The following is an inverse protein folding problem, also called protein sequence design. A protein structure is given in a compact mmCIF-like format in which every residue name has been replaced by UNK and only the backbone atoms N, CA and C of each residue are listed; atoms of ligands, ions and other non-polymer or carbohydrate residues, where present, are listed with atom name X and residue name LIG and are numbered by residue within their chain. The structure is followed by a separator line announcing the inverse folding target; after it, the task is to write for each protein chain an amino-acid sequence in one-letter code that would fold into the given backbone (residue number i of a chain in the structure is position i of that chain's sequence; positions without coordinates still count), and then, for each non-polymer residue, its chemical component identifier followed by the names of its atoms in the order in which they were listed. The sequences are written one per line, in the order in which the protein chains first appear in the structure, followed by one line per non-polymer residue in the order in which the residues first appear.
data_IF_935134159328
#
_entry.id   IF_935134159328
#
_cell.length_a   1.000
_cell.length_b   1.000
_cell.length_c   1.000
_cell.angle_alpha   90.00
_cell.angle_beta   90.00
_cell.angle_gamma   90.00
#
_symmetry.space_group_name_H-M   'P 1'
#
loop_
_entity.id
_entity.type
_entity.pdbx_description
1 polymer ?
#
# COMPACT_ATOMS: atom_id res chain seq x y z
N UNK A 1 -30.29 23.27 -29.97
CA UNK A 1 -29.58 22.23 -30.67
C UNK A 1 -28.40 22.33 -29.59
N UNK A 2 -27.61 23.39 -29.54
CA UNK A 2 -26.43 23.29 -28.77
C UNK A 2 -26.47 23.00 -27.23
N UNK A 3 -27.48 23.21 -26.65
CA UNK A 3 -27.09 23.32 -25.26
C UNK A 3 -27.69 21.81 -24.86
N UNK A 4 -28.26 20.57 -26.00
CA UNK A 4 -28.47 19.63 -25.97
C UNK A 4 -27.29 18.77 -26.25
N UNK A 5 -26.22 19.06 -26.81
CA UNK A 5 -25.27 18.36 -27.30
C UNK A 5 -24.07 19.11 -26.14
N UNK A 6 -24.31 19.73 -25.14
CA UNK A 6 -23.16 19.98 -24.24
C UNK A 6 -23.43 19.47 -23.00
N UNK A 7 -24.88 19.05 -22.93
CA UNK A 7 -25.34 17.85 -21.55
C UNK A 7 -24.86 16.61 -22.01
N UNK A 8 -24.99 16.33 -23.51
CA UNK A 8 -24.49 15.10 -23.51
C UNK A 8 -23.37 14.73 -23.27
N UNK A 9 -22.42 15.55 -23.70
CA UNK A 9 -20.90 15.43 -23.55
C UNK A 9 -20.22 15.54 -22.34
N UNK A 10 -21.30 16.27 -21.17
CA UNK A 10 -20.91 16.14 -19.57
C UNK A 10 -21.68 14.55 -19.75
N UNK A 11 -22.44 14.69 -19.53
CA UNK A 11 -22.70 13.35 -19.57
C UNK A 11 -21.77 11.92 -19.51
N UNK A 12 -21.57 11.86 -20.69
CA UNK A 12 -21.08 11.31 -21.38
C UNK A 12 -19.37 10.87 -20.35
N UNK A 13 -18.57 12.10 -20.29
CA UNK A 13 -17.49 12.33 -19.49
C UNK A 13 -17.71 12.10 -18.00
N UNK A 14 -18.73 12.96 -17.48
CA UNK A 14 -18.92 12.10 -16.14
C UNK A 14 -19.14 10.77 -15.75
N UNK A 15 -19.64 9.70 -16.67
CA UNK A 15 -20.07 8.19 -16.53
C UNK A 15 -18.40 7.31 -16.96
N UNK A 16 -17.51 7.90 -17.42
CA UNK A 16 -16.09 7.64 -17.56
C UNK A 16 -15.35 8.06 -16.27
N UNK A 17 -15.62 9.28 -15.35
CA UNK A 17 -14.84 9.41 -14.52
C UNK A 17 -15.12 8.77 -13.28
N UNK A 18 -16.35 8.17 -13.07
CA UNK A 18 -16.91 7.40 -11.99
C UNK A 18 -15.99 5.62 -12.24
N UNK A 19 -16.03 5.44 -13.56
CA UNK A 19 -15.26 4.09 -13.38
C UNK A 19 -13.81 4.20 -13.05
N UNK A 20 -12.94 5.17 -13.48
CA UNK A 20 -11.70 5.67 -13.27
C UNK A 20 -11.30 5.92 -11.46
N UNK A 21 -12.39 6.48 -11.20
CA UNK A 21 -12.02 6.70 -10.03
C UNK A 21 -11.96 5.50 -8.85
N UNK A 22 -13.23 4.40 -9.41
CA UNK A 22 -12.85 3.17 -8.50
C UNK A 22 -11.47 2.14 -8.73
N UNK A 23 -11.21 2.32 -9.67
CA UNK A 23 -9.54 1.77 -10.29
C UNK A 23 -8.95 2.89 -9.46
N UNK A 24 -8.69 4.32 -9.60
CA UNK A 24 -7.24 4.58 -8.53
C UNK A 24 -7.37 4.56 -7.17
N UNK A 25 -8.65 4.34 -6.46
CA UNK A 25 -9.04 4.24 -5.08
C UNK A 25 -8.71 2.51 -4.50
N UNK A 26 -8.92 1.82 -5.72
CA UNK A 26 -8.46 0.10 -5.35
C UNK A 26 -6.76 0.63 -5.78
N UNK A 27 -6.25 1.07 -6.27
CA UNK A 27 -4.72 1.23 -6.85
C UNK A 27 -4.21 1.87 -5.66
N UNK A 28 -5.39 3.00 -4.95
CA UNK A 28 -4.45 3.05 -3.53
C UNK A 28 -4.45 2.63 -2.54
N UNK A 29 -5.48 1.63 -2.34
CA UNK A 29 -5.33 1.04 -1.19
C UNK A 29 -4.50 -0.03 -1.38
N UNK A 30 -4.21 -0.59 -2.36
CA UNK A 30 -3.56 -1.50 -2.71
C UNK A 30 -1.56 -0.75 -2.16
N UNK A 31 -1.27 0.09 -2.85
CA UNK A 31 -0.48 1.04 -2.32
C UNK A 31 -0.18 1.21 -0.67
N UNK A 32 -0.89 1.77 0.17
CA UNK A 32 -1.17 2.41 1.24
C UNK A 32 -0.84 1.07 2.06
N UNK A 33 -1.35 -0.37 1.81
CA UNK A 33 -1.53 -1.89 2.27
C UNK A 33 0.19 -1.98 1.98
N UNK A 34 1.01 -1.77 1.39
CA UNK A 34 2.18 -2.33 1.37
C UNK A 34 2.74 -1.55 1.96
N UNK A 35 2.73 0.08 2.28
CA UNK A 35 3.61 0.78 3.33
C UNK A 35 3.13 0.24 4.46
N UNK A 36 2.13 -0.48 5.03
CA UNK A 36 2.29 -0.92 6.19
C UNK A 36 3.19 -2.01 6.25
N UNK A 37 3.24 -2.88 5.36
CA UNK A 37 4.29 -4.07 5.18
C UNK A 37 5.31 -3.36 5.55
N UNK A 38 5.77 -2.25 5.09
CA UNK A 38 7.40 -1.83 5.20
C UNK A 38 7.49 -1.13 6.94
N UNK A 39 6.21 -0.71 7.30
CA UNK A 39 6.29 -0.33 8.58
C UNK A 39 6.45 -1.57 9.81
N UNK A 40 6.17 -2.91 8.88
CA UNK A 40 6.35 -3.78 9.72
C UNK A 40 5.11 -4.68 10.11
N UNK A 41 3.92 -4.46 9.93
CA UNK A 41 2.40 -5.06 9.83
C UNK A 41 2.97 -6.49 9.39
N UNK A 42 2.32 -7.18 9.67
CA UNK A 42 1.79 -8.86 8.85
C UNK A 42 1.12 -8.27 7.41
N UNK A 43 1.47 -9.49 6.27
CA UNK A 43 0.63 -9.61 5.13
C UNK A 43 -0.96 -9.57 5.39
N UNK A 44 -1.32 -10.56 6.61
CA UNK A 44 -2.66 -10.82 6.47
C UNK A 44 -3.23 -9.41 7.54
N UNK A 45 -2.82 -8.86 8.33
CA UNK A 45 -2.78 -8.28 9.17
C UNK A 45 -3.30 -6.49 8.17
N UNK A 46 -2.48 -6.08 7.16
CA UNK A 46 -2.37 -4.93 5.77
C UNK A 46 -3.38 -5.28 5.48
N UNK A 47 -3.63 -6.44 4.67
CA UNK A 47 -4.35 -7.11 3.95
C UNK A 47 -6.06 -6.73 4.58
N UNK A 48 -6.16 -7.29 5.72
CA UNK A 48 -7.65 -7.30 6.55
C UNK A 48 -7.96 -5.91 6.95
N UNK A 49 -6.92 -4.72 7.06
CA UNK A 49 -6.85 -3.31 7.47
C UNK A 49 -7.53 -2.64 6.54
N UNK A 50 -6.87 -3.00 5.09
CA UNK A 50 -7.67 -2.49 3.41
C UNK A 50 -8.43 -3.17 3.15
N UNK A 51 -8.86 -3.95 3.41
CA UNK A 51 -9.90 -4.78 2.94
C UNK A 51 -9.69 -5.43 1.43
N UNK A 52 -8.40 -5.93 1.58
CA UNK A 52 -7.77 -6.10 0.23
C UNK A 52 -7.55 -7.92 0.20
N UNK A 53 -7.76 -8.75 -0.70
CA UNK A 53 -6.98 -10.14 -0.70
C UNK A 53 -5.23 -10.19 -0.70
N UNK A 54 -4.85 -10.64 0.42
CA UNK A 54 -3.80 -11.44 0.42
C UNK A 54 -2.93 -11.32 -0.59
N UNK A 55 -3.37 -12.01 -1.76
CA UNK A 55 -2.82 -11.53 -2.82
C UNK A 55 -2.52 -10.52 -3.89
N UNK A 56 -3.79 -9.70 -3.57
CA UNK A 56 -3.02 -8.79 -4.54
C UNK A 56 -2.25 -7.97 -3.48
N UNK A 57 -2.18 -7.79 -2.42
CA UNK A 57 -0.64 -7.14 -1.64
C UNK A 57 0.42 -7.83 -1.99
N UNK A 58 0.10 -9.03 -2.29
CA UNK A 58 1.98 -10.14 -2.10
C UNK A 58 2.00 -9.34 -3.85
N UNK A 59 1.18 -9.40 -4.64
CA UNK A 59 1.34 -9.21 -6.16
C UNK A 59 2.08 -7.95 -6.45
N UNK A 60 1.40 -7.24 -5.44
CA UNK A 60 2.28 -6.03 -6.09
C UNK A 60 3.21 -5.32 -4.86
N UNK A 61 3.43 -5.82 -3.67
CA UNK A 61 4.00 -5.89 -3.21
C UNK A 61 5.77 -6.43 -3.24
N UNK A 62 5.46 -8.04 -4.27
CA UNK A 62 6.48 -8.34 -4.96
C UNK A 62 7.37 -7.73 -6.24
N UNK A 63 6.58 -6.95 -6.84
CA UNK A 63 6.89 -6.17 -7.63
C UNK A 63 7.22 -4.90 -7.37
N UNK A 64 7.25 -3.95 -6.08
CA UNK A 64 7.52 -2.86 -5.42
C UNK A 64 8.61 -3.09 -4.56
N UNK A 65 9.72 -2.40 -4.66
CA UNK A 65 11.60 -3.10 -3.48
C UNK A 65 11.24 -2.99 -2.16
N UNK A 66 9.80 -2.77 -2.27
CA UNK A 66 9.73 -2.95 -0.64
C UNK A 66 9.99 -3.64 0.26
N UNK A 67 10.40 -4.95 -0.09
CA UNK A 67 10.69 -6.13 0.40
C UNK A 67 12.62 -6.37 -0.13
N UNK A 68 13.04 -5.59 -0.72
CA UNK A 68 14.53 -5.16 -0.93
C UNK A 68 14.95 -4.22 -0.45
N UNK A 69 14.14 -3.44 0.22
CA UNK A 69 14.91 -2.68 1.49
C UNK A 69 15.62 -3.90 2.99
N UNK A 70 16.77 -4.04 2.01
CA UNK A 70 17.59 -4.67 3.02
C UNK A 70 18.11 -3.77 4.05
N UNK A 71 17.67 -3.01 4.17
CA UNK A 71 18.20 -1.66 5.71
C UNK A 71 19.20 -2.38 6.08
N UNK A 72 20.08 -1.27 5.52
CA UNK A 72 21.62 -1.42 6.29
C UNK A 72 21.82 -0.49 7.73
N UNK A 73 20.81 -1.30 8.28
CA UNK A 73 19.57 -0.89 9.55
C UNK A 73 20.43 -1.62 10.81
N UNK A 74 21.38 -1.50 11.43
CA UNK A 74 21.99 -0.99 12.55
C UNK A 74 23.16 -2.02 12.69
N UNK A 75 24.43 -1.97 12.80
CA UNK A 75 25.48 -2.67 12.77
C UNK A 75 25.15 -4.08 14.11
N UNK A 76 25.48 -5.56 13.59
CA UNK A 76 25.30 -6.26 14.56
C UNK A 76 25.56 -5.88 16.05
N UNK A 77 26.82 -5.08 16.34
CA UNK A 77 27.09 -4.63 17.84
C UNK A 77 25.88 -3.40 18.16
N UNK A 78 25.08 -3.25 17.51
CA UNK A 78 24.02 -2.41 18.03
C UNK A 78 22.85 -3.12 18.19
N UNK A 79 22.72 -3.82 17.87
CA UNK A 79 21.50 -4.91 18.22
C UNK A 79 21.90 -6.16 18.79
N UNK A 80 23.23 -6.49 19.40
CA UNK A 80 23.59 -6.91 21.06
C UNK A 80 23.63 -6.12 21.99
N UNK A 81 23.64 -4.81 21.73
CA UNK A 81 23.17 -3.81 23.07
C UNK A 81 21.80 -3.61 23.05
N UNK A 82 21.33 -3.46 22.27
CA UNK A 82 19.83 -3.70 22.59
C UNK A 82 19.22 -5.07 23.10
N UNK A 83 19.56 -6.11 23.04
CA UNK A 83 19.56 -7.72 23.06
C UNK A 83 19.65 -7.42 24.83
N UNK A 84 21.25 -7.30 25.41
CA UNK A 84 21.39 -7.01 26.57
C UNK A 84 20.74 -5.82 27.44
N UNK A 85 20.36 -4.81 27.02
CA UNK A 85 19.90 -4.22 27.59
C UNK A 85 17.99 -4.74 28.12
N UNK A 86 17.84 -5.69 26.96
CA UNK A 86 16.36 -5.63 27.04
C UNK A 86 16.25 -7.01 27.84
N UNK A 87 16.53 -8.27 28.13
CA UNK A 87 16.95 -9.41 28.57
C UNK A 87 18.08 -8.68 30.31
N UNK A 88 18.29 -7.38 30.72
CA UNK A 88 18.85 -7.30 31.71
C UNK A 88 20.12 -7.98 31.86
N UNK A 89 20.63 -8.44 30.92
CA UNK A 89 22.09 -9.39 31.12
C UNK A 89 23.05 -7.88 30.75
N UNK A 90 23.96 -7.65 31.67
CA UNK A 90 24.74 -6.92 31.60
C UNK A 90 26.26 -7.59 32.02
#
# INVERSE_FOLDING_TARGET
RNLKALYDLIRKSDAKVKLHLQDVMDAARIKKGTVLLEHGLSMGQAAGLMGLSNWDLQQYASKTTALDISDQGMSAKKRLQLAFKLFGVD
#
